data_IF_182037891078
#
_entry.id   IF_182037891078
#
_cell.length_a   1.000
_cell.length_b   1.000
_cell.length_c   1.000
_cell.angle_alpha   90.00
_cell.angle_beta   90.00
_cell.angle_gamma   90.00
#
_symmetry.space_group_name_H-M   'P 1'
#
loop_
_entity.id
_entity.type
_entity.pdbx_description
1 polymer ?
#
# COMPACT_ATOMS: atom_id res chain seq x y z
N UNK A 1 21.00 15.11 3.59
CA UNK A 1 19.47 15.00 3.48
C UNK A 1 19.58 14.35 2.01
N UNK A 2 19.91 14.73 0.88
CA UNK A 2 19.67 13.62 -0.42
C UNK A 2 19.45 12.19 -0.26
N UNK A 3 20.53 11.82 -0.06
CA UNK A 3 20.57 9.84 0.15
C UNK A 3 19.76 9.66 1.02
N UNK A 4 19.06 10.49 2.05
CA UNK A 4 17.60 10.01 2.97
C UNK A 4 16.37 9.77 2.21
N UNK A 5 16.72 10.99 1.52
CA UNK A 5 15.08 11.41 0.77
C UNK A 5 14.63 10.79 0.01
N UNK A 6 15.81 10.86 -1.37
CA UNK A 6 15.70 10.63 -2.57
C UNK A 6 15.41 8.81 -2.71
N UNK A 7 14.29 9.04 -3.69
CA UNK A 7 14.34 7.35 -4.56
C UNK A 7 13.41 6.82 -2.95
N UNK A 8 13.75 5.76 -2.65
CA UNK A 8 13.18 5.21 -1.53
C UNK A 8 13.84 5.96 -0.23
N UNK A 9 12.86 6.31 0.78
CA UNK A 9 13.53 7.17 1.93
C UNK A 9 14.21 5.99 3.09
N UNK A 10 15.44 6.47 3.54
CA UNK A 10 16.12 5.55 4.67
C UNK A 10 16.85 6.22 5.51
N UNK A 11 17.63 6.07 6.20
CA UNK A 11 18.26 6.25 7.35
C UNK A 11 19.69 6.41 7.10
N UNK A 12 20.53 7.84 7.41
CA UNK A 12 21.67 8.07 7.63
C UNK A 12 22.78 8.40 8.62
N UNK A 13 23.38 7.82 8.38
CA UNK A 13 24.47 8.33 10.31
C UNK A 13 25.63 9.45 9.50
N UNK A 14 25.62 10.53 9.95
CA UNK A 14 26.48 11.42 9.96
C UNK A 14 27.48 11.49 11.36
N UNK A 15 28.35 11.24 11.36
CA UNK A 15 29.57 11.14 12.44
C UNK A 15 30.37 12.76 12.31
N UNK A 16 30.22 13.31 13.14
CA UNK A 16 30.98 14.65 13.53
C UNK A 16 32.07 14.81 14.69
N UNK A 17 33.46 15.15 14.36
CA UNK A 17 33.97 15.14 15.49
C UNK A 17 33.68 16.54 16.14
N UNK A 18 34.11 16.55 17.82
CA UNK A 18 33.27 17.08 18.94
C UNK A 18 33.97 18.92 18.30
N UNK A 19 35.48 18.62 18.20
CA UNK A 19 36.07 19.95 17.93
C UNK A 19 35.45 20.83 16.79
N UNK A 20 34.42 20.25 15.98
CA UNK A 20 34.46 21.03 14.48
C UNK A 20 32.96 21.55 14.81
N UNK A 21 32.01 20.52 16.38
CA UNK A 21 30.73 21.54 16.73
C UNK A 21 30.73 22.77 17.15
N UNK A 22 31.84 23.25 17.60
CA UNK A 22 32.18 24.59 18.19
C UNK A 22 33.14 25.48 17.75
N UNK A 23 33.24 25.27 16.51
CA UNK A 23 34.24 26.19 15.51
C UNK A 23 33.10 27.14 14.41
N UNK A 24 32.97 28.30 14.97
CA UNK A 24 32.38 29.04 14.01
C UNK A 24 33.14 29.35 12.45
N UNK A 25 32.22 29.49 11.72
CA UNK A 25 32.18 29.21 10.34
C UNK A 25 31.29 29.97 9.41
N UNK A 26 31.63 30.61 8.31
CA UNK A 26 30.87 31.36 7.60
C UNK A 26 30.44 30.51 6.23
N UNK A 27 30.15 29.48 6.14
CA UNK A 27 29.56 28.47 5.36
C UNK A 27 27.63 29.12 5.39
N UNK A 28 27.62 28.89 4.32
CA UNK A 28 25.83 29.38 3.80
C UNK A 28 24.71 27.85 4.46
N UNK A 29 23.73 28.59 4.76
CA UNK A 29 22.45 27.86 5.23
C UNK A 29 22.17 27.74 3.31
N UNK A 30 22.00 26.11 3.27
CA UNK A 30 21.49 25.12 1.71
C UNK A 30 20.41 25.15 2.04
N UNK A 31 19.66 25.67 1.17
CA UNK A 31 17.93 25.36 0.96
C UNK A 31 17.38 23.57 1.49
N UNK A 32 16.12 23.83 1.59
CA UNK A 32 15.68 22.33 2.08
C UNK A 32 15.67 21.44 0.87
N UNK A 33 16.38 20.17 1.28
CA UNK A 33 16.49 19.36 0.18
C UNK A 33 15.21 19.08 -0.83
N UNK A 34 14.63 19.40 -1.41
CA UNK A 34 13.55 18.64 -1.83
C UNK A 34 13.88 17.70 -2.79
N UNK A 35 13.69 16.02 -2.72
CA UNK A 35 13.36 14.83 -3.27
C UNK A 35 13.34 15.11 -5.09
N UNK A 36 13.70 14.01 -5.60
CA UNK A 36 13.36 14.07 -7.40
C UNK A 36 12.34 12.79 -7.03
N UNK A 37 11.06 13.43 -8.23
CA UNK A 37 10.29 12.76 -8.36
C UNK A 37 9.83 11.99 -9.77
N UNK A 38 11.11 10.36 -9.78
CA UNK A 38 10.15 9.81 -10.89
C UNK A 38 8.70 9.27 -11.52
N UNK A 39 8.38 9.93 -12.73
CA UNK A 39 7.42 9.39 -13.39
C UNK A 39 7.25 8.47 -14.47
N UNK A 40 6.20 7.58 -14.37
CA UNK A 40 5.97 6.04 -15.07
C UNK A 40 6.04 7.00 -16.66
N UNK A 41 7.08 6.13 -17.16
CA UNK A 41 7.45 6.03 -18.39
C UNK A 41 6.06 5.92 -19.20
N UNK A 42 5.69 6.70 -20.11
CA UNK A 42 4.85 6.73 -21.14
C UNK A 42 4.25 5.17 -21.89
N UNK A 43 5.38 4.55 -22.21
CA UNK A 43 4.88 2.97 -22.66
C UNK A 43 4.27 2.57 -21.82
N UNK A 44 5.04 2.18 -20.70
CA UNK A 44 4.81 1.55 -19.45
C UNK A 44 3.32 1.50 -19.02
N UNK A 45 2.76 3.08 -19.10
CA UNK A 45 1.11 3.16 -19.05
C UNK A 45 0.17 2.73 -19.56
N UNK A 46 0.66 2.77 -20.96
CA UNK A 46 0.13 1.73 -22.07
C UNK A 46 -0.11 0.30 -21.94
N UNK A 47 1.61 -0.53 -21.95
CA UNK A 47 1.02 -1.62 -21.56
C UNK A 47 0.61 -2.07 -20.12
N UNK A 48 0.34 -1.22 -19.19
CA UNK A 48 -0.55 -1.41 -17.85
C UNK A 48 -1.99 -1.44 -18.48
N UNK A 49 -2.23 -0.72 -19.30
CA UNK A 49 -3.81 -0.38 -19.91
C UNK A 49 -4.08 -1.53 -20.65
N UNK A 50 -2.99 -1.95 -21.66
CA UNK A 50 -3.52 -3.19 -22.21
C UNK A 50 -3.69 -4.59 -21.17
N UNK A 51 -2.63 -4.82 -20.02
CA UNK A 51 -2.75 -5.62 -19.09
C UNK A 51 -4.39 -5.97 -18.30
N UNK A 52 -5.00 -4.40 -17.94
CA UNK A 52 -5.79 -4.16 -17.09
C UNK A 52 -7.08 -4.52 -18.35
N UNK A 53 -7.27 -4.41 -19.50
CA UNK A 53 -8.08 -4.54 -20.77
C UNK A 53 -8.11 -6.06 -20.74
N UNK A 54 -6.71 -7.02 -20.48
CA UNK A 54 -6.92 -8.10 -20.75
C UNK A 54 -7.44 -9.24 -19.62
N UNK A 55 -7.50 -8.28 -18.44
CA UNK A 55 -7.86 -8.88 -17.47
C UNK A 55 -9.46 -9.60 -17.00
N UNK A 56 -9.50 -10.41 -15.81
CA UNK A 56 -11.01 -10.85 -15.73
C UNK A 56 -11.11 -10.77 -14.05
N UNK A 57 -10.07 -10.99 -13.52
CA UNK A 57 -9.97 -10.67 -11.85
C UNK A 57 -8.38 -9.88 -11.55
N UNK A 58 -8.56 -8.79 -11.51
CA UNK A 58 -7.36 -7.89 -11.30
C UNK A 58 -7.35 -7.75 -9.58
N UNK A 59 -6.47 -7.50 -8.92
CA UNK A 59 -6.13 -7.01 -7.81
C UNK A 59 -5.59 -6.15 -7.45
N UNK A 60 -5.67 -4.92 -6.55
CA UNK A 60 -4.15 -4.12 -6.44
C UNK A 60 -4.22 -4.19 -5.00
N UNK A 61 -2.34 -4.18 -5.29
CA UNK A 61 -1.78 -4.32 -3.44
C UNK A 61 -1.57 -2.74 -3.30
N UNK A 62 -1.50 -1.76 -2.79
CA UNK A 62 -1.10 -0.63 -2.54
C UNK A 62 0.05 -0.55 -1.13
N UNK A 63 0.34 0.22 -0.91
CA UNK A 63 1.67 0.36 0.18
C UNK A 63 3.10 0.97 -0.11
N UNK A 64 3.96 0.81 0.78
CA UNK A 64 5.23 1.85 0.66
C UNK A 64 5.44 2.82 1.35
N UNK A 65 6.53 3.83 1.23
CA UNK A 65 6.33 4.92 1.32
C UNK A 65 6.27 6.09 0.12
N UNK A 66 6.15 7.43 0.71
CA UNK A 66 6.07 8.66 -0.80
C UNK A 66 4.72 8.65 -1.02
N UNK A 67 3.67 8.04 -0.30
CA UNK A 67 2.48 8.90 -0.29
C UNK A 67 1.85 10.06 0.07
N UNK A 68 1.19 10.75 -0.40
CA UNK A 68 0.48 12.53 -0.17
C UNK A 68 -0.57 12.23 -0.50
N UNK A 69 -1.30 12.96 0.12
CA UNK A 69 -3.02 13.41 0.15
C UNK A 69 -3.71 13.22 -0.98
N UNK A 70 -2.90 13.74 -2.05
CA UNK A 70 -3.22 14.00 -3.20
C UNK A 70 -2.95 12.85 -3.91
N UNK A 71 -1.97 11.74 -4.02
CA UNK A 71 -1.62 11.25 -4.39
C UNK A 71 -2.64 9.44 -3.80
N UNK A 72 -2.99 9.38 -2.49
CA UNK A 72 -4.28 8.83 -2.11
C UNK A 72 -5.60 8.85 -2.88
N UNK A 73 -6.08 10.19 -2.93
CA UNK A 73 -7.62 10.78 -3.91
C UNK A 73 -6.80 10.18 -5.29
N UNK A 74 -5.92 10.21 -5.99
CA UNK A 74 -5.56 9.88 -7.47
C UNK A 74 -5.85 8.20 -7.12
N UNK A 75 -5.11 7.33 -6.16
CA UNK A 75 -4.96 6.27 -6.12
C UNK A 75 -6.76 5.72 -5.90
N UNK A 76 -7.50 6.31 -5.08
CA UNK A 76 -8.81 6.40 -5.11
C UNK A 76 -9.74 6.48 -6.36
N UNK A 77 -9.49 7.56 -7.26
CA UNK A 77 -10.26 7.83 -8.33
C UNK A 77 -9.96 6.55 -9.62
N UNK A 78 -8.83 6.03 -9.36
CA UNK A 78 -7.72 5.01 -10.36
C UNK A 78 -8.96 4.19 -10.11
N UNK A 79 -8.70 3.39 -8.52
CA UNK A 79 -9.73 1.84 -8.65
C UNK A 79 -11.01 2.23 -8.54
N UNK A 80 -11.45 3.70 -8.23
CA UNK A 80 -13.25 3.66 -8.90
C UNK A 80 -13.51 3.32 -10.46
N UNK A 81 -12.60 4.51 -11.06
CA UNK A 81 -12.38 3.83 -12.77
C UNK A 81 -12.15 3.06 -12.81
N UNK A 82 -11.80 1.94 -12.67
CA UNK A 82 -11.27 0.71 -12.88
C UNK A 82 -12.31 -0.64 -11.98
N UNK A 83 -12.97 -0.45 -11.00
CA UNK A 83 -13.99 -1.02 -10.35
C UNK A 83 -12.74 -1.96 -9.66
N UNK A 84 -11.44 -1.64 -9.14
CA UNK A 84 -10.74 -2.45 -8.76
C UNK A 84 -10.74 -2.90 -6.98
N UNK A 85 -10.81 -4.30 -6.68
CA UNK A 85 -9.94 -4.40 -5.15
C UNK A 85 -9.03 -4.16 -5.00
N UNK A 86 -8.64 -3.18 -4.09
CA UNK A 86 -7.79 -2.78 -3.30
C UNK A 86 -7.24 -3.16 -2.17
N UNK A 87 -5.88 -4.51 -1.66
CA UNK A 87 -5.90 -4.38 -0.58
C UNK A 87 -4.56 -3.49 0.03
N UNK A 88 -4.36 -3.55 1.05
CA UNK A 88 -3.52 -2.50 1.23
C UNK A 88 -2.08 -3.63 2.19
N UNK A 89 -1.03 -3.86 1.83
CA UNK A 89 0.09 -4.06 2.29
C UNK A 89 0.39 -3.67 3.79
N UNK A 90 1.15 -5.06 4.08
CA UNK A 90 1.40 -4.52 5.66
C UNK A 90 2.45 -3.02 5.72
N UNK A 91 1.12 -2.91 7.35
CA UNK A 91 2.41 -1.37 7.36
C UNK A 91 2.17 -0.15 6.80
N UNK A 92 0.79 -0.51 6.04
CA UNK A 92 0.29 0.61 5.20
C UNK A 92 -1.04 0.78 4.94
N UNK A 93 -1.86 0.17 5.82
CA UNK A 93 -3.55 0.01 6.18
C UNK A 93 -4.10 1.62 5.87
N UNK A 94 -3.61 2.71 6.14
CA UNK A 94 -4.05 3.71 5.94
C UNK A 94 -3.89 4.36 4.46
N UNK A 95 -3.40 3.65 3.85
CA UNK A 95 -2.98 4.10 2.19
C UNK A 95 -4.77 4.49 1.51
N UNK A 96 -5.03 3.28 1.46
CA UNK A 96 -6.54 3.23 1.07
C UNK A 96 -7.63 3.33 2.16
N UNK A 97 -8.73 3.76 1.68
CA UNK A 97 -9.78 3.58 3.21
C UNK A 97 -10.24 2.87 3.03
N UNK A 98 -10.22 2.40 4.58
CA UNK A 98 -10.70 1.01 4.78
C UNK A 98 -12.49 0.85 4.95
N UNK A 99 -13.22 2.13 4.74
CA UNK A 99 -14.64 2.09 4.66
C UNK A 99 -15.10 2.07 3.50
N UNK A 100 -14.18 2.32 2.26
CA UNK A 100 -14.30 2.89 0.71
C UNK A 100 -15.08 1.21 0.20
N UNK A 101 -16.24 1.30 -0.23
CA UNK A 101 -16.56 -0.34 -1.45
C UNK A 101 -15.55 -0.92 -1.60
N UNK A 102 -14.43 -0.45 -2.10
CA UNK A 102 -13.57 -1.33 -2.92
C UNK A 102 -12.54 -1.60 -1.90
N UNK A 103 -12.30 -1.40 -0.76
CA UNK A 103 -11.13 -1.77 0.24
C UNK A 103 -11.28 -3.42 0.63
N UNK A 104 -10.49 -3.95 0.11
CA UNK A 104 -10.39 -5.14 0.33
C UNK A 104 -9.96 -5.83 1.41
N UNK A 105 -9.35 -5.10 2.26
CA UNK A 105 -8.51 -5.46 3.73
C UNK A 105 -7.23 -5.21 3.54
N UNK A 106 -6.23 -5.72 4.57
CA UNK A 106 -5.06 -6.07 4.92
C UNK A 106 -4.21 -7.32 4.10
N UNK A 107 -3.08 -6.61 3.48
CA UNK A 107 -2.15 -8.23 2.95
C UNK A 107 -1.30 -7.91 3.67
N UNK A 108 -1.13 -8.85 4.55
CA UNK A 108 -0.06 -8.83 5.31
C UNK A 108 -0.43 -10.46 6.63
N UNK A 109 0.09 -10.14 8.12
CA UNK A 109 0.04 -10.82 8.95
C UNK A 109 -1.77 -10.93 9.13
N UNK A 110 -1.84 -11.91 9.33
CA UNK A 110 -3.23 -12.50 10.07
C UNK A 110 -4.22 -12.45 8.63
N UNK A 111 -3.92 -12.22 7.32
CA UNK A 111 -4.72 -12.03 6.25
C UNK A 111 -5.70 -12.73 5.86
N UNK A 112 -7.20 -12.01 5.60
CA UNK A 112 -8.41 -12.28 5.95
C UNK A 112 -8.71 -13.50 4.45
N UNK A 113 -8.71 -15.14 5.33
CA UNK A 113 -8.63 -16.65 4.26
C UNK A 113 -9.16 -16.15 3.24
N UNK A 114 -10.68 -15.00 2.90
CA UNK A 114 -11.22 -15.21 0.83
C UNK A 114 -10.08 -13.98 1.03
N UNK A 115 -9.39 -12.88 1.38
CA UNK A 115 -8.80 -11.72 0.56
C UNK A 115 -7.43 -12.72 0.18
N UNK A 116 -7.12 -13.43 1.13
CA UNK A 116 -5.52 -14.50 0.79
C UNK A 116 -6.32 -15.43 -0.68
N UNK A 117 -7.08 -15.91 -0.76
CA UNK A 117 -7.81 -16.23 -1.77
C UNK A 117 -7.64 -15.61 -2.95
N UNK A 118 -8.36 -14.50 -3.40
CA UNK A 118 -8.34 -13.65 -3.99
C UNK A 118 -7.28 -13.03 -4.33
N UNK A 119 -6.33 -13.08 -3.76
CA UNK A 119 -4.99 -12.81 -4.48
C UNK A 119 -4.19 -14.51 -5.01
N UNK A 120 -4.86 -15.32 -4.54
CA UNK A 120 -3.90 -16.55 -5.43
C UNK A 120 -4.60 -16.44 -6.53
N UNK A 121 -6.13 -16.43 -6.51
CA UNK A 121 -7.10 -16.40 -8.05
C UNK A 121 -7.13 -15.35 -9.23
N UNK A 122 -6.47 -14.25 -8.60
CA UNK A 122 -6.00 -13.15 -9.55
C UNK A 122 -5.36 -13.38 -10.45
N UNK A 123 -5.72 -12.86 -11.39
CA UNK A 123 -5.05 -13.13 -13.38
C UNK A 123 -3.75 -11.98 -13.56
N UNK A 124 -4.11 -10.90 -12.59
CA UNK A 124 -3.24 -9.50 -12.71
C UNK A 124 -3.21 -9.19 -11.09
N UNK A 125 -1.93 -9.05 -10.95
CA UNK A 125 -1.65 -8.09 -9.53
C UNK A 125 -0.64 -6.79 -9.79
N UNK A 126 -1.17 -5.87 -9.44
CA UNK A 126 -0.62 -4.33 -9.48
C UNK A 126 -0.31 -4.03 -8.42
N UNK A 127 1.20 -4.53 -7.69
CA UNK A 127 1.79 -4.37 -6.82
C UNK A 127 2.05 -2.73 -6.48
N UNK A 128 1.67 -1.40 -5.65
CA UNK A 128 1.93 -0.46 -6.21
C UNK A 128 2.84 -0.02 -5.06
N UNK A 129 3.95 0.11 -4.93
CA UNK A 129 4.76 0.93 -3.77
C UNK A 129 5.25 0.07 -2.86
N UNK A 130 4.79 -1.22 -2.69
CA UNK A 130 4.66 -2.56 -1.79
C UNK A 130 6.03 -3.64 -2.34
N UNK A 131 6.65 -3.90 -1.41
CA UNK A 131 8.66 -4.75 -1.34
C UNK A 131 7.61 -6.25 -2.09
N UNK A 132 6.26 -6.58 -1.66
CA UNK A 132 5.82 -8.26 -1.84
C UNK A 132 6.94 -9.21 -1.05
N UNK A 133 7.31 -8.74 0.17
CA UNK A 133 8.23 -9.37 0.78
C UNK A 133 7.40 -10.79 1.46
N UNK A 134 7.98 -11.41 2.72
CA UNK A 134 7.45 -12.43 2.90
C UNK A 134 5.86 -12.26 3.66
N UNK A 135 6.23 -11.37 4.65
CA UNK A 135 4.82 -10.75 5.70
C UNK A 135 3.43 -10.55 4.74
N UNK A 136 3.96 -9.65 3.42
CA UNK A 136 2.86 -9.38 2.35
C UNK A 136 2.17 -10.82 1.75
N UNK A 137 3.41 -11.46 1.62
CA UNK A 137 3.03 -12.28 0.39
C UNK A 137 2.60 -14.29 1.35
N UNK A 138 2.64 -13.68 2.45
CA UNK A 138 2.81 -15.10 3.53
C UNK A 138 3.50 -16.02 3.33
N UNK A 139 4.55 -15.60 3.65
CA UNK A 139 5.71 -16.61 3.73
C UNK A 139 6.03 -17.35 2.47
N UNK A 140 5.82 -16.09 0.91
CA UNK A 140 6.07 -16.28 -0.84
C UNK A 140 4.78 -17.38 -1.10
N UNK A 141 3.95 -17.61 -0.25
CA UNK A 141 2.46 -18.37 -0.51
C UNK A 141 1.49 -18.23 -1.64
N UNK A 142 1.31 -16.50 -1.36
CA UNK A 142 0.56 -15.90 -2.10
C UNK A 142 0.33 -15.47 -3.55
N UNK A 143 1.90 -15.14 -3.64
CA UNK A 143 2.35 -14.53 -4.76
C UNK A 143 3.68 -15.66 -5.12
N UNK A 144 3.92 -16.61 -5.41
CA UNK A 144 5.27 -16.90 -6.06
C UNK A 144 6.45 -16.84 -6.89
N UNK A 145 7.33 -16.53 -6.30
CA UNK A 145 8.67 -16.15 -6.63
C UNK A 145 9.16 -17.26 -7.30
N UNK A 146 10.11 -17.39 -7.96
CA UNK A 146 10.70 -16.04 -9.10
C UNK A 146 9.67 -14.99 -10.13
N UNK A 147 8.84 -16.11 -11.03
CA UNK A 147 8.00 -15.79 -11.66
C UNK A 147 6.70 -16.44 -11.14
N UNK A 148 5.62 -15.56 -10.71
CA UNK A 148 4.07 -15.63 -10.35
C UNK A 148 3.16 -16.56 -11.13
N UNK A 149 2.03 -17.27 -10.88
CA UNK A 149 0.85 -17.49 -12.39
C UNK A 149 0.27 -16.39 -12.36
N UNK A 150 0.21 -15.54 -11.40
CA UNK A 150 -0.57 -14.17 -11.36
C UNK A 150 0.49 -13.04 -12.67
N UNK A 151 -0.22 -12.46 -13.41
CA UNK A 151 0.37 -11.58 -14.17
C UNK A 151 0.75 -10.45 -13.20
N UNK A 152 2.22 -10.00 -13.12
CA UNK A 152 2.69 -8.85 -12.05
C UNK A 152 2.82 -7.36 -12.83
N UNK A 153 2.42 -6.84 -11.93
CA UNK A 153 2.94 -5.30 -12.49
C UNK A 153 3.22 -4.81 -11.47
N UNK A 154 4.71 -4.13 -10.85
CA UNK A 154 5.50 -4.18 -10.18
C UNK A 154 5.61 -2.63 -10.35
N UNK A 155 5.05 -1.77 -9.44
CA UNK A 155 5.81 0.15 -9.25
C UNK A 155 6.17 0.07 -7.82
N UNK A 156 7.51 0.94 -7.88
CA UNK A 156 8.22 0.82 -6.96
C UNK A 156 9.29 2.03 -6.97
N UNK A 157 9.44 2.97 -6.21
CA UNK A 157 10.33 4.56 -6.19
C UNK A 157 12.23 3.77 -6.10
N UNK A 158 12.42 3.39 -5.28
CA UNK A 158 14.04 2.11 -5.25
C UNK A 158 13.89 1.34 -6.31
N UNK A 159 14.92 1.35 -7.59
CA UNK A 159 15.07 0.30 -8.73
C UNK A 159 15.36 -0.87 -8.32
N UNK A 160 15.89 -0.77 -7.12
CA UNK A 160 16.69 -2.11 -6.39
C UNK A 160 16.10 -2.95 -5.99
N UNK A 161 14.69 -2.78 -6.06
CA UNK A 161 13.38 -3.64 -5.33
C UNK A 161 12.71 -4.60 -6.78
N UNK A 162 12.92 -3.15 -8.05
CA UNK A 162 12.36 -4.46 -8.71
C UNK A 162 13.43 -5.26 -9.72
N UNK A 163 12.37 -6.42 -10.18
CA UNK A 163 13.44 -7.69 -10.48
C UNK A 163 13.78 -8.31 -9.24
N UNK A 164 14.23 -7.75 -8.14
CA UNK A 164 15.04 -8.69 -6.89
C UNK A 164 14.01 -10.19 -6.17
N UNK A 165 13.01 -9.64 -6.27
CA UNK A 165 12.35 -11.22 -5.44
C UNK A 165 11.62 -11.83 -7.25
N UNK A 166 10.75 -11.06 -7.83
CA UNK A 166 10.14 -11.51 -8.90
C UNK A 166 10.29 -10.73 -9.89
N UNK A 167 10.30 -11.82 -10.82
CA UNK A 167 10.92 -11.32 -12.31
C UNK A 167 9.16 -10.62 -13.08
N UNK A 168 9.03 -9.69 -12.60
CA UNK A 168 7.06 -9.17 -13.23
C UNK A 168 7.35 -9.14 -14.55
N UNK A 169 5.88 -9.29 -15.06
CA UNK A 169 6.08 -9.05 -16.47
C UNK A 169 5.94 -7.54 -16.66
N UNK A 170 5.58 -6.81 -15.78
CA UNK A 170 6.02 -5.03 -16.54
C UNK A 170 6.73 -4.21 -14.62
N UNK A 171 8.06 -3.76 -15.03
CA UNK A 171 8.21 -2.69 -13.83
C UNK A 171 7.96 -1.54 -14.26
N UNK A 172 8.30 -0.93 -12.87
CA UNK A 172 8.06 0.53 -13.25
C UNK A 172 8.38 1.43 -11.94
N UNK A 173 9.76 2.02 -12.82
CA UNK A 173 10.13 2.78 -11.09
C UNK A 173 9.88 4.27 -11.32
N UNK A 174 9.05 4.55 -10.01
CA UNK A 174 8.22 5.77 -10.15
C UNK A 174 7.72 6.18 -8.41
N UNK A 175 7.78 7.40 -8.05
CA UNK A 175 7.76 7.68 -6.46
C UNK A 175 5.99 7.28 -6.52
N UNK A 176 5.69 7.41 -5.56
CA UNK A 176 4.18 6.76 -5.14
C UNK A 176 2.72 8.00 -5.42
N UNK A 177 3.84 9.43 -5.15
CA UNK A 177 3.11 10.63 -5.47
C UNK A 177 2.70 10.98 -6.94
N UNK A 178 3.48 10.19 -7.50
CA UNK A 178 3.78 10.39 -9.34
C UNK A 178 2.56 9.21 -9.78
N UNK A 179 3.39 8.06 -9.33
CA UNK A 179 2.56 7.21 -9.88
C UNK A 179 1.43 6.90 -10.16
N UNK A 180 0.63 7.03 -8.75
CA UNK A 180 -1.10 7.24 -8.43
C UNK A 180 -1.73 8.38 -9.05
N UNK A 181 -0.64 9.89 -9.81
CA UNK A 181 -1.41 10.36 -10.23
C UNK A 181 -1.40 10.10 -11.81
N UNK A 182 -0.46 9.68 -12.68
CA UNK A 182 -0.06 8.85 -13.60
C UNK A 182 -1.19 7.26 -14.07
N UNK A 183 -1.21 6.66 -12.62
CA UNK A 183 -2.23 5.85 -12.88
C UNK A 183 -4.18 6.24 -12.99
N UNK A 184 -4.04 7.57 -12.52
CA UNK A 184 -5.25 8.17 -12.64
C UNK A 184 -5.64 8.18 -14.15
N UNK A 185 -5.06 8.71 -14.85
CA UNK A 185 -5.20 9.49 -16.50
C UNK A 185 -5.78 8.12 -17.23
N UNK A 186 -5.44 6.43 -16.59
CA UNK A 186 -5.96 5.61 -17.11
C UNK A 186 -7.27 5.43 -17.36
N UNK A 187 -8.58 6.01 -18.75
CA UNK A 187 -9.96 5.73 -18.67
C UNK A 187 -9.99 4.26 -19.23
N UNK A 188 -11.06 3.62 -18.12
CA UNK A 188 -11.52 2.24 -18.17
C UNK A 188 -12.49 2.59 -19.15
N UNK A 189 -12.74 1.33 -20.08
CA UNK A 189 -14.26 1.24 -20.68
C UNK A 189 -15.48 1.12 -19.67
N UNK A 190 -16.41 1.14 -20.79
CA UNK A 190 -17.69 1.33 -20.09
C UNK A 190 -18.16 0.45 -19.14
N UNK A 191 -17.65 -1.11 -19.37
CA UNK A 191 -17.64 -2.25 -18.71
C UNK A 191 -16.78 -2.58 -18.45
N UNK A 192 -16.31 -3.30 -17.61
CA UNK A 192 -15.47 -4.07 -16.68
C UNK A 192 -16.23 -5.48 -16.44
N UNK A 193 -15.40 -6.89 -17.03
CA UNK A 193 -15.29 -7.90 -16.31
C UNK A 193 -15.85 -8.26 -15.01
N UNK A 194 -15.02 -7.54 -14.11
CA UNK A 194 -14.94 -7.49 -12.52
C UNK A 194 -15.86 -6.30 -12.09
N UNK A 195 -16.60 -5.66 -12.38
CA UNK A 195 -17.11 -4.45 -12.37
C UNK A 195 -17.64 -4.70 -10.21
N UNK A 196 -18.20 -5.99 -10.51
CA UNK A 196 -18.63 -5.84 -8.71
C UNK A 196 -17.96 -6.14 -7.81
N UNK A 197 -16.64 -7.03 -8.41
CA UNK A 197 -15.52 -8.08 -7.85
C UNK A 197 -15.21 -6.79 -6.29
N UNK A 198 -14.88 -5.28 -6.51
CA UNK A 198 -14.62 -4.54 -5.56
C UNK A 198 -15.25 -4.94 -4.37
N UNK A 199 -16.66 -4.43 -4.71
CA UNK A 199 -17.67 -4.58 -3.54
C UNK A 199 -18.04 -6.20 -2.94
N UNK A 200 -18.03 -7.19 -3.87
CA UNK A 200 -17.90 -8.57 -2.91
C UNK A 200 -16.53 -8.71 -2.08
N UNK A 201 -15.15 -7.66 -2.81
CA UNK A 201 -14.06 -7.92 -1.43
C UNK A 201 -14.40 -7.46 -0.43
N UNK A 202 -15.08 -5.69 -0.64
CA UNK A 202 -15.12 -5.15 0.92
C UNK A 202 -16.08 -5.89 1.49
N UNK A 203 -17.69 -6.40 1.11
CA UNK A 203 -18.78 -7.71 1.70
C UNK A 203 -17.67 -8.47 2.49
N UNK A 204 -16.58 -9.38 1.55
CA UNK A 204 -15.77 -10.48 2.58
C UNK A 204 -14.99 -9.63 3.86
N UNK A 205 -14.26 -8.32 3.40
CA UNK A 205 -13.44 -7.65 4.75
C UNK A 205 -14.56 -7.40 5.63
N UNK A 206 -16.06 -6.84 5.51
CA UNK A 206 -16.80 -6.69 6.87
C UNK A 206 -16.75 -7.84 7.47
N UNK A 207 -17.39 -9.17 6.46
CA UNK A 207 -17.54 -9.79 7.34
C UNK A 207 -16.40 -10.43 8.28
N UNK A 208 -15.23 -10.63 7.95
CA UNK A 208 -13.97 -10.64 8.54
C UNK A 208 -14.20 -9.98 9.94
N UNK A 209 -14.34 -8.87 10.08
CA UNK A 209 -14.62 -8.07 11.13
C UNK A 209 -15.36 -8.18 12.04
N UNK A 210 -16.34 -9.34 12.00
CA UNK A 210 -17.04 -9.80 13.14
C UNK A 210 -16.42 -10.97 13.63
N UNK A 211 -16.17 -10.76 14.89
CA UNK A 211 -15.33 -11.46 15.86
C UNK A 211 -16.36 -12.66 16.03
N UNK A 212 -15.91 -14.03 16.76
CA UNK A 212 -16.52 -15.10 17.63
C UNK A 212 -16.23 -14.27 19.32
N UNK A 213 -17.13 -13.96 20.47
CA UNK A 213 -16.54 -13.74 20.93
C UNK A 213 -16.04 -14.79 22.40
N UNK A 214 -15.31 -14.09 23.18
CA UNK A 214 -14.69 -14.84 23.84
C UNK A 214 -14.44 -14.20 25.24
N UNK A 215 -14.28 -14.92 26.24
CA UNK A 215 -14.27 -14.85 28.05
C UNK A 215 -12.65 -15.18 28.31
N UNK A 216 -12.53 -14.45 29.93
CA UNK A 216 -13.01 -13.06 30.52
C UNK A 216 -12.93 -11.92 29.56
N UNK A 217 -12.13 -12.05 28.61
CA UNK A 217 -11.46 -10.98 27.62
C UNK A 217 -11.90 -10.79 26.31
N UNK A 218 -12.46 -10.05 25.84
CA UNK A 218 -12.11 -10.15 23.95
C UNK A 218 -11.79 -8.97 23.66
N UNK A 219 -10.74 -9.12 22.90
CA UNK A 219 -9.87 -8.13 21.97
C UNK A 219 -10.74 -7.40 21.03
N UNK A 220 -11.23 -8.19 20.19
CA UNK A 220 -12.30 -7.01 19.34
C UNK A 220 -12.94 -6.39 19.62
N UNK A 221 -13.72 -6.84 21.07
CA UNK A 221 -14.08 -5.52 21.84
C UNK A 221 -13.38 -4.22 22.69
N UNK A 222 -12.43 -4.86 22.81
CA UNK A 222 -11.48 -3.53 23.35
C UNK A 222 -11.21 -2.58 22.22
N UNK A 223 -10.68 -3.31 20.71
CA UNK A 223 -10.20 -2.32 19.74
C UNK A 223 -11.81 -1.58 18.91
N UNK A 224 -12.87 -2.19 19.07
CA UNK A 224 -13.83 -1.56 18.39
C UNK A 224 -13.95 -0.43 19.18
N UNK A 225 -13.71 -0.87 21.01
CA UNK A 225 -14.43 0.14 21.71
C UNK A 225 -13.10 1.37 21.78
N UNK A 226 -11.75 1.02 21.82
CA UNK A 226 -10.65 2.45 21.72
C UNK A 226 -11.14 3.15 20.03
N UNK A 227 -11.15 2.19 19.00
CA UNK A 227 -12.00 3.25 18.13
C UNK A 227 -12.93 3.72 17.98
N UNK A 228 -14.08 3.45 18.57
CA UNK A 228 -14.88 4.00 19.15
C UNK A 228 -15.29 5.49 19.67
N UNK A 229 -14.26 5.49 20.75
CA UNK A 229 -14.32 6.46 21.61
C UNK A 229 -12.91 6.98 21.04
N UNK A 230 -12.32 7.13 20.34
CA UNK A 230 -11.03 7.71 19.88
C UNK A 230 -11.48 8.55 18.65
N UNK A 231 -10.86 10.00 18.63
CA UNK A 231 -11.14 11.04 17.43
C UNK A 231 -10.42 9.94 16.07
N UNK A 232 -11.21 11.13 15.24
CA UNK A 232 -10.80 10.53 13.67
C UNK A 232 -9.67 10.28 13.24
N UNK A 233 -8.69 11.72 13.81
CA UNK A 233 -7.03 11.84 13.45
C UNK A 233 -6.22 10.78 14.37
N UNK A 234 -6.94 9.94 15.35
CA UNK A 234 -5.90 9.32 15.92
C UNK A 234 -5.03 8.31 15.33
N UNK A 235 -3.57 8.40 15.86
CA UNK A 235 -2.53 7.55 15.12
C UNK A 235 -2.42 6.28 15.97
N UNK A 236 -2.39 5.32 15.53
CA UNK A 236 -2.26 3.89 16.17
C UNK A 236 -1.07 3.32 16.17
N UNK A 237 -0.59 2.99 17.03
CA UNK A 237 0.86 2.44 17.21
C UNK A 237 0.98 0.94 17.93
N UNK A 238 1.64 0.14 17.48
CA UNK A 238 1.56 -1.07 18.09
C UNK A 238 2.67 -1.47 18.47
N UNK A 239 3.47 -2.39 19.17
CA UNK A 239 4.71 -3.37 19.13
C UNK A 239 4.44 -5.01 18.16
N UNK A 240 4.99 -5.39 18.15
CA UNK A 240 5.60 -6.83 17.59
C UNK A 240 4.94 -8.04 18.60
N UNK A 241 4.15 -8.58 18.37
CA UNK A 241 3.54 -10.08 19.09
C UNK A 241 2.06 -10.32 18.18
N UNK A 242 1.55 -11.33 19.42
CA UNK A 242 0.02 -11.52 18.36
C UNK A 242 -0.96 -10.22 18.51
N UNK A 243 -0.90 -9.55 19.70
CA UNK A 243 -1.82 -8.53 19.92
C UNK A 243 -1.69 -7.86 18.60
N UNK A 244 -0.56 -7.64 17.91
CA UNK A 244 -0.59 -6.97 17.21
C UNK A 244 -2.15 -7.17 15.79
N UNK A 245 -1.98 -8.21 15.83
CA UNK A 245 -3.45 -8.87 14.78
C UNK A 245 -4.78 -8.23 15.19
N UNK A 246 -4.67 -7.95 16.31
CA UNK A 246 -6.20 -7.45 16.81
C UNK A 246 -6.68 -5.85 15.99
N UNK A 247 -5.55 -5.35 16.48
CA UNK A 247 -5.42 -3.78 15.72
C UNK A 247 -5.76 -3.91 14.64
N UNK A 248 -5.14 -4.73 13.44
CA UNK A 248 -4.65 -4.59 12.25
C UNK A 248 -6.48 -5.13 11.58
N UNK A 249 -6.83 -6.57 12.63
CA UNK A 249 -7.97 -6.80 11.66
C UNK A 249 -9.31 -6.03 12.19
N UNK A 250 -9.22 -5.37 13.94
CA UNK A 250 -10.34 -4.66 13.99
C UNK A 250 -10.47 -3.39 14.14
N UNK A 251 -9.21 -2.49 14.12
CA UNK A 251 -8.89 -0.98 13.62
C UNK A 251 -9.33 -0.83 11.48
N UNK A 252 -10.53 0.02 11.70
CA UNK A 252 -10.64 0.75 10.19
C UNK A 252 -9.81 1.94 10.35
N UNK A 253 -8.74 2.06 9.48
CA UNK A 253 -8.21 3.24 9.29
C UNK A 253 -9.06 4.24 8.55
N UNK A 254 -9.20 5.34 8.30
CA UNK A 254 -8.83 6.65 7.44
C UNK A 254 -7.94 6.31 6.07
N UNK A 255 -8.22 6.58 4.86
CA UNK A 255 -7.55 7.09 4.23
C UNK A 255 -6.26 7.76 4.50
N UNK A 256 -5.51 8.09 3.75
CA UNK A 256 -4.38 9.17 3.83
C UNK A 256 -4.70 10.46 3.65
N UNK A 257 -5.92 10.32 2.39
CA UNK A 257 -5.95 11.79 1.93
C UNK A 257 -7.37 12.58 2.95
N UNK A 258 -7.66 11.58 4.11
CA UNK A 258 -8.37 12.83 5.07
C UNK A 258 -7.36 13.11 6.01
N UNK A 259 -6.27 12.67 6.87
CA UNK A 259 -6.30 12.94 8.49
C UNK A 259 -4.76 13.05 8.09
N UNK A 260 -3.95 12.39 6.59
CA UNK A 260 -2.38 12.28 7.19
C UNK A 260 -2.63 10.76 7.32
N UNK A 261 -0.93 10.57 7.58
CA UNK A 261 -0.58 9.56 8.27
C UNK A 261 -1.30 8.72 9.56
N UNK A 262 -1.99 7.68 9.47
CA UNK A 262 -2.75 7.67 11.36
C UNK A 262 -2.28 6.02 11.28
N UNK A 263 -1.18 5.35 10.69
CA UNK A 263 -0.49 4.37 11.61
C UNK A 263 0.86 4.73 11.11
#
# INVERSE_FOLDING_TARGET
FHTATQGRPGPVVLVLPEDMLTTPTTAPVLPRAEPAHAWPAPGALRDLRAMLLAAQRPLLIAGGGGWDAEAARSLQRFAENWQLPVGCGFRFQDTFDNRHPLYAGDVGIGINPKLAQRVKDADLIIALGVRLGEMTTGGYTLIQPPRPSQKLVHIHAGPEELGRVYAADLLMQASMATAAKALEALTAPPSLPWGAAGAAAHADYEANHVATPVAPLDMAVVMQTVQRLAPENTVYTNGAGNFAGWLHRFVRYFGLQHHGRTQ
#
